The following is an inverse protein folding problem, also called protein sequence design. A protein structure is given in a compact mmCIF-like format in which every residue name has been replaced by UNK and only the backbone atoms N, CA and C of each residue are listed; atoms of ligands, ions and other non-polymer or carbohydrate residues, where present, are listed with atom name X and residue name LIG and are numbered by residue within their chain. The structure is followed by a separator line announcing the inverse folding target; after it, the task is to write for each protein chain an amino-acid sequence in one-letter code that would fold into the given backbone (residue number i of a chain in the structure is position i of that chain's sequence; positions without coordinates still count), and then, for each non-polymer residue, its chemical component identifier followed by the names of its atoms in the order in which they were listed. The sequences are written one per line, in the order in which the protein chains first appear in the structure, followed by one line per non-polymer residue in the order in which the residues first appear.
data_IF_777521710365
#
_entry.id   IF_777521710365
#
_cell.length_a   1.000
_cell.length_b   1.000
_cell.length_c   1.000
_cell.angle_alpha   90.00
_cell.angle_beta   90.00
_cell.angle_gamma   90.00
#
_symmetry.space_group_name_H-M   'P 1'
#
loop_
_entity.id
_entity.type
_entity.pdbx_description
1 polymer ?
#
# COMPACT_ATOMS: atom_id res chain seq x y z
N UNK A 1 76.09 20.87 28.37
CA UNK A 1 75.08 21.28 27.20
C UNK A 1 74.03 21.47 28.60
N UNK A 2 73.56 22.66 28.44
CA UNK A 2 71.97 23.12 29.17
C UNK A 2 70.48 22.92 28.21
N UNK A 3 69.99 21.92 28.78
CA UNK A 3 68.93 21.48 27.69
C UNK A 3 67.59 22.77 28.56
N UNK A 4 67.24 23.21 28.13
CA UNK A 4 65.82 24.77 28.71
C UNK A 4 64.43 23.43 28.67
N UNK A 5 63.57 23.70 29.71
CA UNK A 5 62.41 23.03 29.58
C UNK A 5 61.15 24.07 29.57
N UNK A 6 60.74 24.29 28.54
CA UNK A 6 59.55 25.08 27.88
C UNK A 6 58.07 24.57 29.06
N UNK A 7 57.98 25.75 29.62
CA UNK A 7 56.83 25.23 30.74
C UNK A 7 55.89 25.96 29.79
N UNK A 8 55.28 25.15 29.40
CA UNK A 8 53.83 25.34 28.40
C UNK A 8 52.56 25.27 29.67
N UNK A 9 51.57 26.42 29.97
CA UNK A 9 50.95 26.60 30.83
C UNK A 9 49.54 26.23 30.24
N UNK A 10 48.86 24.91 30.50
CA UNK A 10 47.61 24.57 29.77
C UNK A 10 46.51 25.20 30.68
N UNK A 11 45.83 25.84 29.83
CA UNK A 11 44.77 26.85 30.14
C UNK A 11 43.68 25.59 30.16
N UNK A 12 42.99 26.14 31.65
CA UNK A 12 42.38 24.93 31.92
C UNK A 12 40.66 25.86 31.71
N UNK A 13 40.24 25.54 30.63
CA UNK A 13 38.77 26.22 30.02
C UNK A 13 37.73 25.52 30.72
N UNK A 14 37.59 26.56 31.71
CA UNK A 14 36.06 26.24 32.49
C UNK A 14 35.14 26.08 31.94
N UNK A 15 34.57 24.94 31.87
CA UNK A 15 33.20 24.53 31.86
C UNK A 15 32.16 24.88 32.25
N UNK A 16 31.35 25.92 31.93
CA UNK A 16 30.11 26.36 32.86
C UNK A 16 29.24 25.53 32.71
N UNK A 17 28.62 25.04 33.71
CA UNK A 17 27.25 23.71 33.98
C UNK A 17 26.17 24.64 34.04
N UNK A 18 25.43 24.11 33.03
CA UNK A 18 23.63 24.21 32.78
C UNK A 18 23.48 24.46 34.34
N UNK A 19 22.44 25.56 34.15
CA UNK A 19 21.73 25.87 35.88
C UNK A 19 20.14 25.02 35.63
N UNK A 20 20.18 24.55 36.78
CA UNK A 20 18.84 23.62 36.92
C UNK A 20 17.51 24.86 36.31
N UNK A 21 17.54 26.08 36.22
CA UNK A 21 16.19 26.80 35.72
C UNK A 21 16.33 26.68 33.97
N UNK A 22 17.47 26.76 33.61
CA UNK A 22 17.70 26.84 32.29
C UNK A 22 16.91 25.22 31.64
N UNK A 23 17.53 23.98 32.27
CA UNK A 23 16.57 22.76 31.80
C UNK A 23 15.46 22.95 32.17
N UNK A 24 14.82 23.49 33.28
CA UNK A 24 13.50 23.57 33.72
C UNK A 24 12.65 24.37 32.57
N UNK A 25 13.23 25.47 32.06
CA UNK A 25 12.98 26.11 31.33
C UNK A 25 12.43 25.71 29.88
N UNK A 26 13.59 24.99 29.48
CA UNK A 26 13.59 23.76 27.97
C UNK A 26 12.76 22.75 28.12
N UNK A 27 12.41 21.96 28.68
CA UNK A 27 11.57 21.38 29.28
C UNK A 27 10.06 21.77 28.56
N UNK A 28 10.12 22.93 29.49
CA UNK A 28 8.41 23.04 29.66
C UNK A 28 8.08 24.43 27.86
N UNK A 29 8.96 24.48 27.50
CA UNK A 29 9.22 25.07 25.96
C UNK A 29 8.95 23.57 25.09
N UNK A 30 9.61 22.98 25.30
CA UNK A 30 9.40 21.32 24.48
C UNK A 30 7.84 20.86 24.29
N UNK A 31 7.79 21.12 25.91
CA UNK A 31 6.38 20.43 25.69
C UNK A 31 5.20 21.03 25.51
N UNK A 32 5.09 22.42 25.20
CA UNK A 32 4.19 23.21 24.50
C UNK A 32 4.51 23.63 22.76
N UNK A 33 5.31 23.48 22.75
CA UNK A 33 6.19 23.18 21.05
C UNK A 33 5.26 21.59 20.95
N UNK A 34 5.54 20.66 21.01
CA UNK A 34 5.66 19.30 21.01
C UNK A 34 3.86 18.94 20.64
N UNK A 35 2.56 19.47 21.76
CA UNK A 35 1.29 19.38 21.70
C UNK A 35 1.15 20.56 20.44
N UNK A 36 1.69 21.48 20.11
CA UNK A 36 1.24 22.38 18.88
C UNK A 36 1.23 21.70 17.53
N UNK A 37 2.72 20.76 17.35
CA UNK A 37 2.60 20.05 16.42
C UNK A 37 1.45 18.57 16.17
N UNK A 38 1.67 18.40 17.17
CA UNK A 38 0.67 16.90 17.18
C UNK A 38 -0.56 17.53 17.08
N UNK A 39 -0.75 18.50 18.07
CA UNK A 39 -2.12 19.06 17.40
C UNK A 39 -2.59 19.38 15.36
N UNK A 40 -1.23 20.11 14.90
CA UNK A 40 -1.51 20.29 13.31
C UNK A 40 -1.06 18.86 12.19
N UNK A 41 -0.58 18.16 12.76
CA UNK A 41 -0.74 16.66 12.36
C UNK A 41 -1.94 15.81 12.52
N UNK A 42 -2.14 14.95 11.41
CA UNK A 42 -2.92 14.15 11.33
C UNK A 42 -2.15 12.62 11.28
N UNK A 43 -2.05 12.26 12.59
CA UNK A 43 -0.87 11.15 12.01
C UNK A 43 -1.99 9.66 12.07
N UNK A 44 -3.37 9.90 12.30
CA UNK A 44 -3.86 8.65 12.02
C UNK A 44 -4.01 8.50 10.04
N UNK A 45 -4.02 10.12 9.66
CA UNK A 45 -4.05 10.08 7.90
C UNK A 45 -2.98 9.96 7.49
N UNK A 46 -1.69 10.19 7.90
CA UNK A 46 -0.41 9.83 7.83
C UNK A 46 0.15 8.24 7.23
N UNK A 47 -0.72 7.32 8.99
CA UNK A 47 -0.32 6.14 8.43
C UNK A 47 -1.65 5.39 7.32
N UNK A 48 -2.54 5.40 7.23
CA UNK A 48 -3.42 6.06 6.01
C UNK A 48 -3.13 5.70 4.54
N UNK A 49 -2.56 6.99 4.49
CA UNK A 49 -1.58 7.17 3.47
C UNK A 49 -0.23 5.73 3.07
N UNK A 50 0.25 5.60 4.05
CA UNK A 50 1.20 4.77 4.44
C UNK A 50 0.81 3.30 4.12
N UNK A 51 -0.46 3.09 4.14
CA UNK A 51 -1.05 1.94 4.15
C UNK A 51 -1.40 1.56 2.64
N UNK A 52 -1.85 2.89 1.95
CA UNK A 52 -2.68 2.65 0.72
C UNK A 52 -1.20 2.91 -0.28
N UNK A 53 -0.27 2.99 0.14
CA UNK A 53 1.17 3.13 -0.57
C UNK A 53 1.59 1.53 -0.78
N UNK A 54 1.78 0.87 0.71
CA UNK A 54 2.16 -0.67 0.51
C UNK A 54 0.81 -1.38 -0.18
N UNK A 55 -0.67 -1.08 -0.29
CA UNK A 55 -1.71 -1.97 -1.27
C UNK A 55 -1.19 -1.49 -2.73
N UNK A 56 -0.70 -0.24 -2.96
CA UNK A 56 -0.65 0.35 -4.63
C UNK A 56 0.84 -0.97 -5.28
N UNK A 57 1.83 -1.32 -3.88
CA UNK A 57 3.05 -1.71 -4.01
C UNK A 57 3.12 -3.47 -4.24
N UNK A 58 1.79 -3.91 -3.12
CA UNK A 58 0.81 -5.05 -3.41
C UNK A 58 0.36 -5.41 -4.73
N UNK A 59 -0.44 -4.45 -4.95
CA UNK A 59 -1.54 -4.62 -6.68
C UNK A 59 -0.21 -4.39 -7.58
N UNK A 60 0.60 -3.29 -7.91
CA UNK A 60 1.92 -3.79 -8.80
C UNK A 60 2.62 -5.56 -8.83
N UNK A 61 2.89 -5.79 -7.62
CA UNK A 61 3.46 -7.14 -7.86
C UNK A 61 2.17 -8.37 -8.19
N UNK A 62 1.20 -8.30 -7.86
CA UNK A 62 0.20 -8.83 -8.35
C UNK A 62 -0.15 -8.69 -9.92
N UNK A 63 -0.37 -7.79 -10.58
CA UNK A 63 -0.47 -7.77 -11.79
C UNK A 63 1.05 -8.05 -12.90
N UNK A 64 2.15 -7.85 -12.09
CA UNK A 64 3.15 -8.32 -12.40
C UNK A 64 3.35 -9.78 -12.49
N UNK A 65 2.75 -10.60 -11.19
CA UNK A 65 2.71 -12.20 -11.32
C UNK A 65 1.81 -12.40 -11.78
N UNK A 66 0.59 -12.03 -12.21
CA UNK A 66 -0.32 -12.57 -12.85
C UNK A 66 0.03 -12.45 -14.38
N UNK A 67 0.48 -11.51 -15.13
CA UNK A 67 0.91 -10.99 -16.48
C UNK A 67 2.07 -12.04 -17.21
N UNK A 68 2.86 -12.36 -15.81
CA UNK A 68 4.06 -13.68 -15.84
C UNK A 68 2.75 -14.95 -16.20
N UNK A 69 2.38 -14.98 -14.99
CA UNK A 69 1.70 -16.37 -15.34
C UNK A 69 0.85 -16.44 -16.51
N UNK A 70 0.41 -15.84 -17.25
CA UNK A 70 -0.40 -15.50 -18.45
C UNK A 70 0.56 -15.65 -19.61
N UNK A 71 1.72 -15.48 -19.27
CA UNK A 71 2.51 -14.96 -20.48
C UNK A 71 3.43 -16.92 -20.61
N UNK A 72 3.17 -17.36 -19.68
CA UNK A 72 3.93 -19.27 -19.44
C UNK A 72 2.55 -20.10 -19.70
N UNK A 73 1.54 -19.88 -19.27
CA UNK A 73 0.37 -20.89 -19.02
C UNK A 73 -0.65 -20.54 -20.25
N UNK A 74 -1.06 -19.22 -20.83
CA UNK A 74 -1.29 -19.13 -21.81
C UNK A 74 -3.22 -18.53 -21.55
N UNK A 75 -3.26 -18.59 -20.20
CA UNK A 75 -4.42 -18.18 -19.25
C UNK A 75 -4.08 -17.73 -18.22
N UNK A 76 -5.02 -17.09 -17.61
CA UNK A 76 -4.86 -16.34 -15.51
C UNK A 76 -4.94 -17.57 -15.04
N UNK A 77 -4.73 -16.98 -13.54
CA UNK A 77 -5.00 -18.48 -12.54
C UNK A 77 -6.34 -19.05 -12.59
N UNK A 78 -7.45 -18.19 -12.80
CA UNK A 78 -8.81 -18.46 -12.62
C UNK A 78 -9.21 -19.37 -13.46
N UNK A 79 -8.44 -19.53 -14.73
CA UNK A 79 -8.38 -20.03 -15.68
C UNK A 79 -8.07 -21.75 -15.70
N UNK A 80 -7.23 -21.48 -15.16
CA UNK A 80 -6.04 -22.81 -14.89
C UNK A 80 -6.43 -23.95 -13.82
N UNK A 81 -6.51 -25.06 -14.66
CA UNK A 81 -6.67 -26.23 -14.11
C UNK A 81 -5.58 -27.11 -14.38
N UNK A 82 -4.69 -27.78 -13.75
CA UNK A 82 -3.90 -28.60 -13.55
C UNK A 82 -4.09 -29.95 -14.07
N UNK A 83 -5.29 -30.17 -13.77
CA UNK A 83 -5.70 -31.78 -13.99
C UNK A 83 -6.48 -31.35 -15.58
N UNK A 84 -6.64 -30.63 -16.17
CA UNK A 84 -7.08 -30.57 -17.82
C UNK A 84 -6.08 -30.59 -18.77
N UNK A 85 -6.34 -30.86 -20.24
CA UNK A 85 -5.64 -30.74 -21.14
C UNK A 85 -6.49 -30.29 -22.68
N UNK A 86 -6.49 -28.96 -22.90
CA UNK A 86 -5.33 -28.11 -22.60
C UNK A 86 -5.97 -27.53 -21.38
N UNK A 87 -4.85 -27.02 -20.12
CA UNK A 87 -5.12 -26.98 -18.86
C UNK A 87 -5.53 -25.45 -18.48
N UNK A 88 -6.05 -24.76 -19.71
CA UNK A 88 -7.00 -23.71 -19.43
C UNK A 88 -8.60 -23.82 -20.26
N UNK A 89 -9.14 -23.38 -19.31
CA UNK A 89 -10.58 -23.86 -19.53
C UNK A 89 -11.68 -22.24 -19.66
N UNK A 90 -12.52 -22.48 -20.74
CA UNK A 90 -12.69 -20.90 -20.62
C UNK A 90 -14.07 -20.52 -19.55
N UNK A 91 -13.76 -19.74 -19.00
CA UNK A 91 -14.38 -19.29 -17.56
C UNK A 91 -13.96 -18.96 -16.01
N UNK A 92 -14.32 -18.31 -15.29
CA UNK A 92 -15.71 -17.58 -15.13
C UNK A 92 -15.15 -16.39 -14.18
N UNK A 93 -16.10 -15.19 -14.15
CA UNK A 93 -16.50 -14.53 -13.15
C UNK A 93 -15.42 -12.98 -12.99
N UNK A 94 -15.67 -11.93 -13.18
CA UNK A 94 -14.93 -10.46 -12.77
C UNK A 94 -16.39 -10.01 -12.08
N UNK A 95 -15.90 -9.25 -11.20
CA UNK A 95 -14.71 -9.14 -10.78
C UNK A 95 -14.16 -10.01 -9.70
N UNK A 96 -12.95 -10.85 -9.33
CA UNK A 96 -12.77 -11.52 -8.26
C UNK A 96 -12.05 -10.73 -6.50
N UNK A 97 -12.71 -11.38 -5.80
CA UNK A 97 -11.41 -10.92 -4.65
C UNK A 97 -10.26 -11.42 -4.33
N UNK A 98 -8.87 -11.07 -4.51
CA UNK A 98 -8.07 -11.96 -3.86
C UNK A 98 -8.01 -11.95 -2.26
N UNK A 99 -8.32 -12.69 -1.40
CA UNK A 99 -8.05 -12.86 -0.32
C UNK A 99 -7.49 -14.59 -0.02
N UNK A 100 -7.11 -14.96 1.25
CA UNK A 100 -6.24 -15.96 1.71
C UNK A 100 -6.39 -17.42 1.52
N UNK A 101 -8.22 -16.90 1.18
CA UNK A 101 -8.70 -18.55 0.85
C UNK A 101 -8.95 -18.70 -0.60
N UNK A 102 -8.75 -17.62 -1.52
CA UNK A 102 -8.39 -18.12 -3.22
C UNK A 102 -7.43 -18.94 -3.49
N UNK A 103 -8.06 -19.78 -3.56
CA UNK A 103 -7.31 -21.13 -4.51
C UNK A 103 -6.74 -21.05 -5.55
N UNK A 104 -7.13 -19.99 -6.29
CA UNK A 104 -6.56 -19.59 -7.67
C UNK A 104 -5.22 -18.84 -7.25
N UNK A 105 -5.42 -17.78 -6.10
CA UNK A 105 -4.20 -17.47 -5.66
C UNK A 105 -2.65 -18.56 -5.33
N UNK A 106 -3.28 -19.62 -4.71
CA UNK A 106 -1.95 -20.66 -4.25
C UNK A 106 -0.81 -21.23 -5.99
N UNK A 107 -1.86 -21.02 -6.79
CA UNK A 107 -0.99 -21.59 -8.41
C UNK A 107 -0.10 -20.38 -8.85
N UNK A 108 -0.11 -18.85 -8.58
CA UNK A 108 0.60 -17.74 -8.72
C UNK A 108 1.88 -17.99 -7.57
N UNK A 109 1.65 -19.01 -6.73
CA UNK A 109 2.75 -19.33 -5.83
C UNK A 109 3.82 -20.79 -5.72
N UNK A 110 2.64 -21.86 -5.75
CA UNK A 110 2.68 -22.74 -5.99
C UNK A 110 3.02 -23.75 -7.46
N UNK A 111 2.06 -23.44 -7.94
CA UNK A 111 2.71 -23.84 -9.95
C UNK A 111 3.58 -22.59 -10.50
N UNK A 112 4.03 -21.87 -10.21
CA UNK A 112 4.25 -20.78 -11.30
C UNK A 112 5.54 -20.19 -10.25
N UNK A 113 5.65 -20.19 -8.96
CA UNK A 113 6.40 -19.49 -8.26
C UNK A 113 6.77 -18.00 -8.94
N UNK A 114 5.68 -16.95 -9.29
CA UNK A 114 5.62 -15.76 -9.63
C UNK A 114 5.68 -15.22 -8.35
N UNK A 115 4.55 -15.22 -7.31
CA UNK A 115 4.76 -14.46 -5.95
C UNK A 115 5.06 -15.49 -4.84
N UNK A 116 5.96 -14.61 -3.81
CA UNK A 116 6.27 -14.95 -2.57
C UNK A 116 5.37 -15.85 -1.36
N UNK A 117 5.71 -16.66 -1.05
CA UNK A 117 4.69 -17.35 0.07
C UNK A 117 4.19 -16.50 0.71
N UNK A 118 5.26 -15.21 1.23
CA UNK A 118 5.17 -14.31 2.28
C UNK A 118 3.72 -13.59 1.86
N UNK A 119 3.27 -13.14 0.60
CA UNK A 119 2.03 -12.68 0.44
C UNK A 119 0.78 -12.99 0.86
N UNK A 120 0.94 -14.65 0.88
CA UNK A 120 0.04 -14.77 1.91
C UNK A 120 -0.66 -14.27 3.31
N UNK A 121 0.14 -13.72 3.97
CA UNK A 121 0.68 -13.59 5.35
C UNK A 121 0.22 -11.75 5.42
N UNK A 122 0.47 -10.92 4.21
CA UNK A 122 0.31 -9.82 3.87
C UNK A 122 -1.58 -9.30 4.31
N UNK A 123 -1.05 -8.47 5.08
CA UNK A 123 -2.79 -7.36 5.71
C UNK A 123 -3.79 -7.58 4.35
N UNK A 124 -2.89 -6.88 3.44
CA UNK A 124 -3.73 -6.66 2.22
C UNK A 124 -4.35 -8.06 1.57
N UNK A 125 -3.87 -8.93 1.36
CA UNK A 125 -4.69 -10.58 1.14
C UNK A 125 -5.64 -10.84 2.33
N UNK A 126 -5.09 -11.00 3.48
CA UNK A 126 -6.07 -11.10 4.79
C UNK A 126 -7.48 -10.86 4.70
N UNK A 127 -6.83 -9.46 4.78
CA UNK A 127 -8.47 -8.94 4.58
C UNK A 127 -9.65 -8.72 3.36
N UNK A 128 -8.83 -9.18 2.28
CA UNK A 128 -9.74 -9.28 0.90
C UNK A 128 -10.04 -7.53 0.22
N UNK A 129 -8.85 -7.03 0.68
CA UNK A 129 -8.70 -5.49 0.14
C UNK A 129 -8.77 -5.33 -1.16
N UNK A 130 -8.09 -6.40 -1.97
CA UNK A 130 -7.71 -6.07 -3.72
C UNK A 130 -8.67 -6.91 -4.36
N UNK A 131 -8.96 -6.61 -5.80
CA UNK A 131 -9.87 -7.37 -6.69
C UNK A 131 -8.52 -7.81 -7.34
N UNK A 132 -8.76 -8.50 -8.37
CA UNK A 132 -8.40 -8.78 -10.24
C UNK A 132 -9.71 -8.77 -10.69
N UNK A 133 -9.12 -8.24 -11.97
CA UNK A 133 -10.25 -8.16 -13.13
C UNK A 133 -9.63 -8.55 -14.36
N UNK A 134 -10.47 -8.61 -15.45
CA UNK A 134 -9.30 -9.01 -17.06
C UNK A 134 -10.78 -8.35 -17.57
N UNK A 135 -10.52 -6.80 -18.32
CA UNK A 135 -11.36 -6.44 -19.18
C UNK A 135 -11.61 -7.35 -20.52
N UNK A 136 -12.78 -7.47 -21.25
CA UNK A 136 -12.80 -7.92 -22.39
C UNK A 136 -12.11 -7.32 -24.08
N UNK A 137 -10.80 -7.09 -23.10
CA UNK A 137 -9.88 -6.31 -24.14
C UNK A 137 -8.72 -7.45 -23.32
N UNK A 138 -8.83 -8.27 -23.06
CA UNK A 138 -7.37 -8.77 -22.07
C UNK A 138 -6.65 -8.16 -20.85
N UNK A 139 -7.13 -6.90 -20.70
CA UNK A 139 -6.17 -6.53 -19.36
C UNK A 139 -6.65 -6.83 -18.31
N UNK A 140 -6.16 -7.32 -18.01
CA UNK A 140 -5.37 -7.42 -16.67
C UNK A 140 -5.69 -6.19 -15.41
N UNK A 141 -6.44 -6.02 -14.38
CA UNK A 141 -6.82 -4.93 -13.57
C UNK A 141 -7.01 -5.24 -12.06
N UNK A 142 -6.06 -4.45 -11.61
CA UNK A 142 -6.02 -4.88 -9.76
C UNK A 142 -5.88 -3.29 -8.96
N UNK A 143 -7.38 -3.31 -8.59
CA UNK A 143 -8.27 -2.63 -7.49
C UNK A 143 -7.89 -2.88 -6.53
N UNK A 144 -8.11 -1.70 -5.44
CA UNK A 144 -8.44 -1.43 -4.13
C UNK A 144 -8.96 -0.16 -3.84
N UNK A 145 -10.03 -0.09 -2.52
CA UNK A 145 -10.23 0.36 -1.91
C UNK A 145 -9.17 1.55 -0.95
N UNK A 146 -8.30 2.70 -1.25
CA UNK A 146 -7.86 3.89 -0.38
C UNK A 146 -8.33 3.66 0.82
N UNK A 147 -7.73 3.71 2.18
CA UNK A 147 -8.03 4.41 3.27
C UNK A 147 -7.96 5.98 3.60
N UNK A 148 -6.85 6.52 2.91
CA UNK A 148 -6.61 7.70 2.91
C UNK A 148 -7.45 8.31 2.49
N UNK A 149 -8.02 9.76 3.41
CA UNK A 149 -9.12 10.82 2.98
C UNK A 149 -8.49 11.60 1.51
N UNK A 150 -7.04 11.92 2.00
CA UNK A 150 -6.79 12.75 1.34
C UNK A 150 -5.96 11.90 -0.29
N UNK A 151 -5.73 9.87 -0.11
CA UNK A 151 -5.95 9.65 -1.45
C UNK A 151 -6.90 9.78 -2.01
N UNK A 152 -8.29 9.58 -1.76
CA UNK A 152 -9.61 9.48 -2.30
C UNK A 152 -10.18 10.86 -3.00
N UNK A 153 -9.61 11.90 -2.21
CA UNK A 153 -10.22 12.98 -2.92
C UNK A 153 -8.87 14.12 -3.71
N UNK A 154 -7.71 13.19 -4.08
CA UNK A 154 -6.50 14.48 -4.53
C UNK A 154 -6.42 13.93 -5.83
N UNK A 155 -7.27 12.99 -6.71
CA UNK A 155 -7.22 13.11 -7.84
C UNK A 155 -8.37 12.48 -8.58
N UNK A 156 -9.34 12.99 -9.20
CA UNK A 156 -10.55 12.42 -9.42
C UNK A 156 -10.09 11.47 -10.82
N UNK A 157 -9.22 11.68 -11.28
CA UNK A 157 -8.67 10.68 -12.92
C UNK A 157 -7.86 9.88 -12.16
N UNK A 158 -7.71 9.31 -11.07
CA UNK A 158 -7.41 8.34 -10.31
C UNK A 158 -8.09 7.39 -9.64
N UNK A 159 -9.31 7.85 -9.46
CA UNK A 159 -10.33 6.59 -9.40
C UNK A 159 -10.77 6.39 -10.55
N UNK A 160 -11.51 4.81 -10.12
CA UNK A 160 -12.17 4.27 -11.32
C UNK A 160 -13.39 4.11 -10.57
N UNK A 161 -14.54 3.81 -11.28
CA UNK A 161 -16.06 3.17 -11.29
C UNK A 161 -15.80 1.88 -12.24
N UNK A 162 -16.06 0.21 -11.04
CA UNK A 162 -16.11 -0.56 -11.24
C UNK A 162 -17.23 -1.07 -11.47
N UNK A 163 -17.95 -2.04 -12.73
CA UNK A 163 -19.46 -2.51 -12.63
C UNK A 163 -18.55 -3.89 -12.30
N UNK A 164 -19.32 -4.06 -11.14
CA UNK A 164 -19.30 -5.75 -10.33
C UNK A 164 -19.80 -6.81 -11.17
N UNK A 165 -20.56 -6.32 -12.46
CA UNK A 165 -21.07 -7.68 -13.22
C UNK A 165 -20.01 -8.08 -14.06
N UNK A 166 -19.42 -6.63 -15.11
CA UNK A 166 -18.79 -7.12 -16.22
C UNK A 166 -17.62 -6.51 -16.37
N UNK A 167 -17.18 -6.38 -14.82
CA UNK A 167 -15.26 -5.75 -14.38
C UNK A 167 -15.10 -4.86 -15.07
N UNK A 168 -15.94 -4.17 -15.59
CA UNK A 168 -15.44 -2.79 -16.50
C UNK A 168 -15.29 -1.55 -15.67
N UNK A 169 -14.11 -1.14 -15.72
CA UNK A 169 -13.56 -0.31 -15.39
C UNK A 169 -13.20 1.14 -16.07
N UNK A 170 -13.96 2.03 -15.51
CA UNK A 170 -13.70 3.62 -16.12
C UNK A 170 -13.41 4.30 -15.11
N UNK A 171 -12.48 5.47 -15.85
CA UNK A 171 -12.53 6.45 -14.68
C UNK A 171 -13.29 7.55 -14.48
N UNK A 172 -13.35 7.96 -13.19
CA UNK A 172 -14.24 8.64 -12.97
C UNK A 172 -14.08 9.87 -13.08
N UNK A 173 -15.52 10.22 -14.05
CA UNK A 173 -15.68 11.60 -14.18
C UNK A 173 -15.58 12.86 -13.23
N UNK A 174 -16.27 12.41 -11.55
CA UNK A 174 -16.49 13.18 -10.78
C UNK A 174 -15.73 12.32 -9.37
N UNK A 175 -15.56 13.19 -8.40
CA UNK A 175 -15.78 11.91 -7.09
C UNK A 175 -16.47 11.66 -6.52
N UNK A 176 -16.80 10.33 -6.77
CA UNK A 176 -17.96 9.25 -6.07
C UNK A 176 -18.30 9.45 -4.75
N UNK A 177 -19.45 9.37 -4.63
CA UNK A 177 -20.64 10.11 -3.42
C UNK A 177 -19.44 9.57 -2.32
N UNK A 178 -19.48 7.77 -2.44
CA UNK A 178 -18.95 6.94 -1.38
C UNK A 178 -17.32 6.84 -1.14
N UNK A 179 -16.60 7.92 -1.92
CA UNK A 179 -15.10 8.14 -1.44
C UNK A 179 -15.15 9.43 -0.27
N UNK A 180 -15.93 9.18 0.31
CA UNK A 180 -15.90 9.85 1.78
C UNK A 180 -16.27 9.34 2.65
N UNK A 181 -16.30 7.52 2.91
CA UNK A 181 -16.99 6.94 3.34
C UNK A 181 -15.54 6.11 4.18
N UNK A 182 -15.38 6.64 5.30
CA UNK A 182 -13.88 5.99 6.02
C UNK A 182 -13.83 4.19 6.02
N UNK A 183 -14.61 3.61 5.83
CA UNK A 183 -14.36 2.16 6.18
C UNK A 183 -14.03 1.61 4.78
N UNK A 184 -13.17 0.51 4.30
CA UNK A 184 -12.71 -0.55 3.50
C UNK A 184 -13.90 -0.75 3.22
N UNK A 185 -14.13 -0.78 1.90
CA UNK A 185 -16.05 -1.69 1.43
C UNK A 185 -15.16 -3.04 0.97
N UNK A 186 -15.90 -4.12 1.46
CA UNK A 186 -15.84 -5.51 0.77
C UNK A 186 -16.88 -5.44 -0.61
N UNK A 187 -17.30 -4.08 -1.43
CA UNK A 187 -17.95 -4.12 -2.54
C UNK A 187 -17.22 -3.36 -3.10
N UNK A 188 -17.12 -3.50 -4.44
CA UNK A 188 -16.61 -2.55 -5.60
C UNK A 188 -17.33 -1.63 -5.76
N UNK A 189 -18.53 -1.69 -5.88
CA UNK A 189 -20.34 -0.73 -6.50
C UNK A 189 -19.75 0.45 -5.58
N UNK A 190 -18.49 0.77 -4.40
CA UNK A 190 -18.27 2.12 -3.96
C UNK A 190 -17.72 3.01 -5.06
N UNK A 191 -17.74 2.68 -6.16
CA UNK A 191 -16.24 3.90 -7.07
C UNK A 191 -15.61 3.93 -6.62
N UNK A 192 -15.02 4.17 -5.23
CA UNK A 192 -13.92 4.70 -4.85
C UNK A 192 -12.46 3.86 -4.77
N UNK A 193 -12.10 3.60 -6.36
CA UNK A 193 -11.25 2.25 -6.30
C UNK A 193 -10.38 2.82 -6.76
N UNK A 194 -9.35 2.36 -6.57
CA UNK A 194 -7.87 2.90 -7.46
C UNK A 194 -7.46 1.78 -7.96
N UNK A 195 -7.30 1.50 -8.93
CA UNK A 195 -7.30 0.55 -10.65
C UNK A 195 -5.62 0.75 -10.92
N UNK A 196 -4.65 -0.13 -11.17
CA UNK A 196 -3.67 -0.62 -11.88
C UNK A 196 -3.21 -1.49 -13.11
N UNK A 197 -3.41 -1.34 -14.06
CA UNK A 197 -3.29 -1.78 -15.21
C UNK A 197 -2.10 -2.31 -15.48
#
# INVERSE_FOLDING_TARGET
MKLRKGGGTMKKLMQKGFTLVELLIVIAVIGILAVAVLAALDPIEQLKKSRDTGRLADARELVSAYQRFAATYLCFPEEYDSANTPPCTNGVQLPVRVDQSYAEFDDLITASNELKQTYKGKRTIKDGEIWVMHSANDVLSVCFNPESKNTRSGAVNQIYTVDPLTGVIAEATANPANCNNPYISTSLDDGCTICIQ
#
